data_IF_498369820705
#
_entry.id   IF_498369820705
#
_cell.length_a   1.000
_cell.length_b   1.000
_cell.length_c   1.000
_cell.angle_alpha   90.00
_cell.angle_beta   90.00
_cell.angle_gamma   90.00
#
_symmetry.space_group_name_H-M   'P 1'
#
loop_
_entity.id
_entity.type
_entity.pdbx_description
1 polymer ?
#
# COMPACT_ATOMS: atom_id res chain seq x y z
N UNK A 1 10.34 -8.77 -1.34
CA UNK A 1 8.75 -8.47 -0.70
C UNK A 1 8.90 -8.15 0.90
N UNK A 2 7.94 -7.00 0.86
CA UNK A 2 7.87 -6.67 2.51
C UNK A 2 6.76 -7.65 3.50
N UNK A 3 7.49 -8.54 3.66
CA UNK A 3 7.23 -9.39 4.95
C UNK A 3 6.24 -8.61 5.80
N UNK A 4 4.71 -8.58 5.87
CA UNK A 4 4.05 -8.19 6.44
C UNK A 4 2.65 -7.62 6.28
N UNK A 5 2.07 -7.56 5.09
CA UNK A 5 0.81 -7.37 4.37
C UNK A 5 -0.18 -8.63 5.10
N UNK A 6 -0.61 -8.33 5.81
CA UNK A 6 -2.07 -9.58 5.64
C UNK A 6 -2.91 -9.53 4.66
N UNK A 7 -3.14 -10.74 3.44
CA UNK A 7 -3.99 -10.08 2.25
C UNK A 7 -5.01 -10.30 2.83
N UNK A 8 -6.22 -9.57 2.32
CA UNK A 8 -7.42 -9.54 2.81
C UNK A 8 -7.96 -8.99 1.55
N UNK A 9 -9.26 -10.11 1.05
CA UNK A 9 -10.16 -10.37 -0.30
C UNK A 9 -11.19 -9.86 0.07
N UNK A 10 -12.07 -10.34 1.36
CA UNK A 10 -13.39 -10.51 1.55
C UNK A 10 -14.12 -8.98 2.02
N UNK A 11 -15.52 -8.82 1.07
CA UNK A 11 -16.17 -7.52 1.43
C UNK A 11 -16.95 -7.44 2.32
N UNK A 12 -17.51 -6.29 2.71
CA UNK A 12 -18.06 -6.48 4.11
C UNK A 12 -17.60 -7.23 5.47
N UNK A 13 -15.99 -6.82 5.54
CA UNK A 13 -15.11 -7.18 6.86
C UNK A 13 -15.73 -6.08 7.99
N UNK A 14 -15.61 -6.20 8.85
CA UNK A 14 -15.81 -5.26 9.79
C UNK A 14 -14.52 -4.83 10.52
N UNK A 15 -14.08 -3.71 10.80
CA UNK A 15 -12.80 -3.37 11.38
C UNK A 15 -12.86 -2.86 12.84
N UNK A 16 -12.57 -2.63 13.95
CA UNK A 16 -12.48 -2.00 14.97
C UNK A 16 -12.99 -0.40 14.82
N UNK A 17 -14.04 -0.01 15.27
CA UNK A 17 -14.69 1.70 15.09
C UNK A 17 -15.61 1.74 14.06
N UNK A 18 -16.13 0.32 13.58
CA UNK A 18 -17.43 0.47 12.39
C UNK A 18 -16.80 0.63 11.35
N UNK A 19 -15.61 0.86 10.73
CA UNK A 19 -15.00 0.92 9.30
C UNK A 19 -15.06 -0.25 9.12
N UNK A 20 -15.38 -0.47 7.33
CA UNK A 20 -15.11 -1.52 6.70
C UNK A 20 -13.63 -1.71 6.71
N UNK A 21 -13.06 -3.46 6.65
CA UNK A 21 -11.79 -3.75 6.72
C UNK A 21 -11.28 -3.38 5.20
N UNK A 22 -10.32 -3.05 4.97
CA UNK A 22 -9.96 -2.44 3.74
C UNK A 22 -9.35 -4.02 2.80
N UNK A 23 -9.38 -4.12 1.71
CA UNK A 23 -9.03 -5.35 1.03
C UNK A 23 -7.73 -4.63 0.51
N UNK A 24 -6.78 -5.77 0.38
CA UNK A 24 -5.20 -6.08 0.22
C UNK A 24 -5.50 -6.87 -0.49
N UNK A 25 -5.00 -7.25 -1.84
CA UNK A 25 -4.94 -7.90 -3.25
C UNK A 25 -3.48 -8.01 -3.73
N UNK A 26 -2.35 -8.92 -3.15
CA UNK A 26 -1.80 -9.13 -4.01
C UNK A 26 -1.37 -9.84 -5.33
N UNK A 27 -0.47 -9.38 -6.16
CA UNK A 27 -0.30 -9.90 -7.44
C UNK A 27 0.64 -9.87 -8.33
N UNK A 28 1.06 -10.98 -9.27
CA UNK A 28 2.41 -10.69 -10.07
C UNK A 28 1.38 -10.75 -11.65
N UNK A 29 1.41 -10.11 -12.58
CA UNK A 29 1.23 -10.53 -14.10
C UNK A 29 2.97 -11.38 -14.85
N UNK A 30 2.73 -12.27 -15.76
CA UNK A 30 3.61 -12.57 -16.43
C UNK A 30 4.01 -11.01 -16.91
N UNK A 31 5.33 -10.63 -17.13
CA UNK A 31 5.91 -9.30 -17.53
C UNK A 31 6.08 -8.29 -16.89
N UNK A 32 5.24 -8.42 -15.27
CA UNK A 32 5.03 -7.36 -14.66
C UNK A 32 5.41 -7.24 -13.13
N UNK A 33 6.13 -5.70 -12.85
CA UNK A 33 6.50 -6.23 -10.99
C UNK A 33 5.15 -6.56 -10.15
N UNK A 34 5.45 -7.41 -9.54
CA UNK A 34 4.62 -7.58 -7.93
C UNK A 34 3.62 -6.03 -7.86
N UNK A 35 2.84 -6.30 -7.49
CA UNK A 35 1.65 -5.14 -7.13
C UNK A 35 1.01 -5.68 -5.89
N UNK A 36 0.61 -4.28 -5.32
CA UNK A 36 -0.40 -4.62 -4.12
C UNK A 36 -1.60 -3.88 -4.97
N UNK A 37 -3.02 -4.58 -4.61
CA UNK A 37 -3.97 -3.69 -4.93
C UNK A 37 -5.21 -3.51 -3.66
N UNK A 38 -5.09 -2.21 -3.33
CA UNK A 38 -5.92 -1.97 -2.16
C UNK A 38 -7.61 -1.22 -2.61
N UNK A 39 -8.15 -1.44 -2.00
CA UNK A 39 -9.78 -1.37 -2.51
C UNK A 39 -10.43 -1.19 -0.90
N UNK A 40 -11.31 -0.63 -1.28
CA UNK A 40 -12.77 -0.64 -0.08
C UNK A 40 -13.06 -2.05 0.56
N UNK A 41 -13.33 -2.22 1.55
CA UNK A 41 -13.99 -2.84 2.10
C UNK A 41 -15.28 -2.89 1.72
N UNK A 42 -15.93 -1.83 1.62
CA UNK A 42 -17.65 -1.88 1.35
C UNK A 42 -18.11 -1.88 0.38
N UNK A 43 -17.26 -1.76 -1.02
CA UNK A 43 -17.29 -1.09 -2.57
C UNK A 43 -16.59 -2.02 -3.55
N UNK A 44 -17.11 -1.97 -4.67
CA UNK A 44 -15.82 -2.39 -6.21
C UNK A 44 -14.86 -1.37 -6.16
N UNK A 45 -14.95 0.11 -5.89
CA UNK A 45 -15.01 1.27 -6.91
C UNK A 45 -14.39 2.36 -6.11
N UNK A 46 -13.49 2.17 -5.37
CA UNK A 46 -12.07 2.66 -5.61
C UNK A 46 -11.10 1.78 -5.31
N UNK A 47 -9.69 1.66 -5.99
CA UNK A 47 -8.55 1.29 -6.10
C UNK A 47 -7.29 1.85 -6.23
N UNK A 48 -6.64 1.35 -5.05
CA UNK A 48 -5.48 2.33 -5.80
C UNK A 48 -4.37 1.43 -5.82
N UNK A 49 -3.52 1.13 -6.86
CA UNK A 49 -2.46 -0.13 -7.00
C UNK A 49 -1.05 0.71 -6.55
N UNK A 50 -0.05 0.15 -6.06
CA UNK A 50 0.96 -0.21 -5.71
C UNK A 50 1.94 -1.07 -6.19
N UNK A 51 2.99 -0.71 -7.18
CA UNK A 51 4.21 -1.27 -7.72
C UNK A 51 5.27 -0.82 -7.34
N UNK A 52 6.65 -1.61 -7.41
CA UNK A 52 7.73 -1.81 -7.29
C UNK A 52 8.12 -1.24 -8.45
N UNK A 53 9.52 -0.17 -8.32
CA UNK A 53 10.04 0.24 -9.30
C UNK A 53 10.82 -1.11 -10.14
N UNK A 54 11.63 -1.17 -11.32
CA UNK A 54 11.90 -2.38 -11.87
C UNK A 54 13.40 -2.47 -10.79
N UNK A 55 13.83 -1.75 -9.74
CA UNK A 55 15.08 -1.81 -8.74
C UNK A 55 14.88 -2.67 -7.99
N UNK A 56 13.73 -2.39 -7.00
CA UNK A 56 13.01 -2.35 -6.05
C UNK A 56 13.33 -1.63 -5.10
N UNK A 57 13.83 0.24 -5.37
CA UNK A 57 13.83 0.90 -4.47
C UNK A 57 13.09 2.27 -4.17
N UNK A 58 11.97 1.68 -5.18
CA UNK A 58 11.13 2.85 -5.35
C UNK A 58 9.84 2.60 -5.32
N UNK A 59 8.69 2.91 -4.93
CA UNK A 59 7.25 2.75 -5.62
C UNK A 59 6.63 3.52 -6.72
N UNK A 60 5.79 3.06 -7.09
CA UNK A 60 4.52 3.64 -8.23
C UNK A 60 3.81 3.52 -7.58
N UNK A 61 2.67 4.61 -6.68
CA UNK A 61 1.79 4.38 -6.25
C UNK A 61 0.75 5.57 -7.23
N UNK A 62 -0.58 5.08 -7.98
CA UNK A 62 -1.33 5.61 -8.94
C UNK A 62 -0.78 6.19 -9.78
N UNK A 63 0.32 5.67 -10.41
CA UNK A 63 1.19 6.46 -11.62
C UNK A 63 1.90 8.00 -10.95
N UNK A 64 2.24 7.52 -9.73
CA UNK A 64 3.48 8.72 -9.15
C UNK A 64 4.41 7.68 -8.48
N UNK A 65 5.78 8.14 -9.11
CA UNK A 65 6.87 7.74 -8.30
C UNK A 65 7.23 8.12 -7.80
N UNK A 66 8.51 7.33 -6.65
CA UNK A 66 9.42 7.89 -5.28
C UNK A 66 9.96 6.85 -5.14
N UNK A 67 10.92 7.00 -4.46
CA UNK A 67 11.51 6.12 -3.62
C UNK A 67 10.88 5.92 -2.27
N UNK A 68 11.23 4.47 -1.64
CA UNK A 68 10.65 4.20 -0.61
C UNK A 68 10.89 5.42 1.30
N UNK A 69 12.49 5.81 0.68
CA UNK A 69 12.25 6.77 2.03
C UNK A 69 10.93 8.14 1.58
N UNK A 70 10.97 8.34 0.20
CA UNK A 70 9.83 9.52 -0.16
C UNK A 70 8.85 9.41 0.65
N UNK A 71 8.26 7.78 -0.43
CA UNK A 71 7.09 7.63 0.09
C UNK A 71 6.80 7.59 1.66
N UNK A 72 7.80 6.94 2.16
CA UNK A 72 7.96 6.90 3.55
C UNK A 72 7.53 8.37 4.51
N UNK A 73 8.53 9.17 4.10
CA UNK A 73 8.34 10.74 4.91
C UNK A 73 6.79 11.46 4.70
N UNK A 74 6.60 10.60 3.36
CA UNK A 74 4.94 11.26 3.11
C UNK A 74 4.14 10.57 3.96
N UNK A 75 3.63 9.05 3.61
CA UNK A 75 2.77 8.58 4.41
C UNK A 75 2.61 8.16 6.03
N UNK A 76 4.06 8.26 6.64
CA UNK A 76 4.14 7.81 7.88
C UNK A 76 3.70 8.66 8.63
N UNK A 77 3.87 10.17 8.67
CA UNK A 77 3.10 11.00 9.32
C UNK A 77 1.46 10.86 9.76
N UNK A 78 0.85 10.70 8.02
CA UNK A 78 -1.15 10.46 8.64
C UNK A 78 -1.35 9.19 9.72
N UNK A 79 0.13 8.45 9.97
CA UNK A 79 -0.38 7.11 10.44
C UNK A 79 -0.12 7.81 11.96
N UNK A 80 0.70 9.13 12.62
CA UNK A 80 1.21 9.42 13.40
C UNK A 80 2.34 9.09 13.88
N UNK A 81 3.10 8.63 12.78
CA UNK A 81 4.52 7.66 12.95
C UNK A 81 5.24 8.91 12.38
N UNK A 82 6.35 9.89 13.56
CA UNK A 82 7.41 10.28 12.89
C UNK A 82 8.01 10.03 11.84
N UNK A 83 8.50 10.62 11.12
CA UNK A 83 9.86 10.64 9.93
C UNK A 83 10.98 10.33 10.86
N UNK A 84 11.54 9.49 10.44
CA UNK A 84 12.77 9.06 10.96
C UNK A 84 13.96 10.40 10.94
N UNK A 85 13.80 10.64 12.04
CA UNK A 85 15.08 12.08 11.92
C UNK A 85 16.36 11.37 12.07
N UNK A 86 16.91 11.57 10.94
CA UNK A 86 18.84 11.30 10.37
C UNK A 86 18.88 11.78 11.60
N UNK A 87 19.58 10.85 12.64
CA UNK A 87 20.60 11.40 13.83
C UNK A 87 21.84 12.23 12.85
N UNK A 88 21.44 13.71 12.53
CA UNK A 88 22.78 14.39 12.55
C UNK A 88 24.12 14.20 13.07
#
# INVERSE_FOLDING_TARGET
MIKGIKIQRKMGQESEGGYSRIRVIHGQRKGQTPRYIIRCGCCRAPRLDIHYDEDGQGLEINGINGSIKNWSDILLPFLGIAPDKKRR
#
